data_IF_889754201506
#
_entry.id   IF_889754201506
#
_cell.length_a   1.000
_cell.length_b   1.000
_cell.length_c   1.000
_cell.angle_alpha   90.00
_cell.angle_beta   90.00
_cell.angle_gamma   90.00
#
_symmetry.space_group_name_H-M   'P 1'
#
loop_
_entity.id
_entity.type
_entity.pdbx_description
1 polymer ?
#
# COMPACT_ATOMS: atom_id res chain seq x y z
N UNK A 1 1.38 -6.60 20.23
CA UNK A 1 2.70 -7.53 19.58
C UNK A 1 1.69 -8.61 19.70
N UNK A 2 1.73 -9.65 18.48
CA UNK A 2 1.24 -10.84 18.57
C UNK A 2 2.36 -12.02 19.05
N UNK A 3 1.66 -13.35 20.21
CA UNK A 3 2.48 -13.98 20.47
C UNK A 3 2.17 -15.32 19.36
N UNK A 4 3.12 -15.77 19.09
CA UNK A 4 3.28 -17.59 18.19
C UNK A 4 3.97 -18.25 18.97
N UNK A 5 3.69 -19.49 19.35
CA UNK A 5 4.26 -20.92 19.27
C UNK A 5 4.46 -21.87 18.75
N UNK A 6 5.70 -22.15 18.43
CA UNK A 6 6.03 -23.10 17.74
C UNK A 6 6.42 -24.76 18.09
N UNK A 7 6.16 -25.90 17.50
CA UNK A 7 6.71 -26.71 18.16
C UNK A 7 7.49 -27.66 16.99
N UNK A 8 8.93 -27.23 16.90
CA UNK A 8 9.92 -27.98 15.91
C UNK A 8 10.30 -29.12 16.44
N UNK A 9 10.31 -30.22 15.24
CA UNK A 9 11.05 -31.67 15.49
C UNK A 9 12.31 -31.85 14.52
N UNK A 10 13.90 -32.20 14.62
CA UNK A 10 14.51 -32.24 13.95
C UNK A 10 14.27 -33.68 12.58
N UNK A 11 14.75 -33.15 11.50
CA UNK A 11 14.68 -33.95 10.71
C UNK A 11 13.25 -33.93 9.93
N UNK A 12 12.08 -33.43 10.33
CA UNK A 12 11.18 -33.49 9.54
C UNK A 12 10.82 -31.86 8.49
N UNK A 13 10.32 -32.47 7.44
CA UNK A 13 10.39 -31.66 6.09
C UNK A 13 9.33 -31.50 5.53
N UNK A 14 8.34 -30.20 4.99
CA UNK A 14 7.18 -30.37 4.63
C UNK A 14 6.11 -29.31 5.24
N UNK A 15 5.26 -29.79 5.16
CA UNK A 15 3.70 -28.83 6.01
C UNK A 15 4.11 -28.74 6.88
N UNK A 16 3.92 -27.10 7.04
CA UNK A 16 3.73 -26.95 8.59
C UNK A 16 2.03 -27.06 9.38
N UNK A 17 1.85 -27.37 10.52
CA UNK A 17 0.01 -27.27 11.00
C UNK A 17 0.23 -25.76 11.34
N UNK A 18 -0.65 -25.06 10.88
CA UNK A 18 -0.76 -23.58 11.04
C UNK A 18 -2.19 -23.26 11.62
N UNK A 19 -2.26 -22.73 12.85
CA UNK A 19 -3.52 -22.48 13.68
C UNK A 19 -3.19 -21.38 14.02
N UNK A 20 -4.71 -20.40 13.22
CA UNK A 20 -4.77 -19.26 14.29
C UNK A 20 -5.67 -18.98 14.93
N UNK A 21 -5.82 -17.78 15.29
CA UNK A 21 -7.04 -17.55 16.43
C UNK A 21 -7.67 -16.10 15.94
N UNK A 22 -8.58 -15.83 15.32
CA UNK A 22 -8.96 -14.70 14.92
C UNK A 22 -10.66 -14.58 15.71
N UNK A 23 -10.80 -13.38 16.65
CA UNK A 23 -12.08 -12.89 17.51
C UNK A 23 -12.56 -13.93 17.84
N UNK A 24 -11.69 -15.06 18.64
CA UNK A 24 -12.18 -16.68 19.55
C UNK A 24 -12.16 -17.53 18.94
N UNK A 25 -12.30 -17.50 17.41
CA UNK A 25 -12.27 -18.59 16.74
C UNK A 25 -11.09 -19.45 16.15
N UNK A 26 -10.62 -20.37 16.15
CA UNK A 26 -9.85 -21.18 16.04
C UNK A 26 -9.98 -21.54 14.36
N UNK A 27 -8.84 -21.26 13.08
CA UNK A 27 -8.70 -22.08 12.18
C UNK A 27 -7.44 -22.87 11.79
N UNK A 28 -6.81 -23.90 11.41
CA UNK A 28 -6.03 -24.60 11.10
C UNK A 28 -5.98 -25.12 9.35
N UNK A 29 -4.70 -25.12 9.23
CA UNK A 29 -4.33 -25.78 8.06
C UNK A 29 -2.85 -25.70 7.89
N UNK A 30 -2.55 -26.76 6.82
CA UNK A 30 -1.30 -27.50 6.08
C UNK A 30 -0.61 -26.48 5.68
N UNK A 31 0.31 -26.05 5.71
CA UNK A 31 1.23 -24.51 5.15
C UNK A 31 2.58 -25.27 4.85
N UNK A 32 3.09 -25.10 3.62
CA UNK A 32 4.16 -24.57 3.44
C UNK A 32 5.29 -23.55 3.76
N UNK A 33 5.48 -23.25 4.97
CA UNK A 33 5.94 -21.54 5.85
C UNK A 33 7.04 -20.65 4.97
N UNK A 34 7.61 -21.66 3.65
CA UNK A 34 8.73 -20.66 2.64
C UNK A 34 8.43 -20.48 1.60
N UNK A 35 6.78 -21.13 1.06
CA UNK A 35 6.30 -20.92 -0.04
C UNK A 35 6.07 -18.97 -0.48
N UNK A 36 6.47 -17.99 0.51
CA UNK A 36 6.14 -17.05 0.30
C UNK A 36 6.98 -16.28 0.78
N UNK A 37 7.49 -15.23 0.79
CA UNK A 37 8.57 -14.12 1.16
C UNK A 37 7.66 -13.43 2.19
N UNK A 38 7.00 -13.55 2.51
CA UNK A 38 6.04 -12.77 3.67
C UNK A 38 5.17 -13.78 4.18
N UNK A 39 5.42 -14.38 5.35
CA UNK A 39 4.31 -14.78 6.46
C UNK A 39 3.09 -14.18 6.53
N UNK A 40 2.05 -14.86 6.40
CA UNK A 40 0.24 -14.43 6.09
C UNK A 40 0.38 -14.62 7.55
N UNK A 41 -0.49 -14.05 8.32
CA UNK A 41 -0.81 -14.53 9.72
C UNK A 41 -2.00 -14.98 10.22
N UNK A 42 -2.88 -14.24 8.97
CA UNK A 42 -4.19 -14.86 9.21
C UNK A 42 -4.69 -15.89 8.05
N UNK A 43 -5.44 -16.87 8.33
CA UNK A 43 -5.55 -18.10 7.64
C UNK A 43 -6.69 -17.80 6.52
N UNK A 44 -7.66 -16.59 6.98
CA UNK A 44 -8.39 -15.88 6.21
C UNK A 44 -7.80 -14.99 4.70
N UNK A 45 -6.69 -14.93 5.19
CA UNK A 45 -6.12 -13.79 4.34
C UNK A 45 -5.47 -14.56 3.21
N UNK A 46 -5.29 -16.06 3.63
CA UNK A 46 -4.44 -16.61 2.59
C UNK A 46 -4.88 -16.39 1.54
N UNK A 47 -6.23 -17.42 1.78
CA UNK A 47 -7.24 -17.49 0.61
C UNK A 47 -7.47 -16.13 -0.60
N UNK A 48 -7.47 -14.97 0.39
CA UNK A 48 -7.88 -13.68 -0.76
C UNK A 48 -6.83 -13.22 -1.63
N UNK A 49 -5.88 -13.56 -0.91
CA UNK A 49 -3.97 -13.29 -1.70
C UNK A 49 -4.16 -14.34 -2.31
N UNK A 50 -3.95 -15.27 -2.44
CA UNK A 50 -4.27 -16.35 -3.69
C UNK A 50 -4.98 -16.03 -4.70
N UNK A 51 -6.52 -15.99 -4.20
CA UNK A 51 -7.25 -15.56 -5.24
C UNK A 51 -6.62 -14.11 -6.05
N UNK A 52 -5.92 -13.38 -5.39
CA UNK A 52 -5.34 -12.04 -6.03
C UNK A 52 -4.40 -12.56 -7.15
N UNK A 53 -3.40 -13.07 -6.21
CA UNK A 53 -2.31 -13.56 -7.17
C UNK A 53 -2.70 -14.41 -8.31
N UNK A 54 -3.99 -15.10 -8.48
CA UNK A 54 -4.03 -15.90 -9.44
C UNK A 54 -4.61 -15.03 -10.23
N UNK A 55 -5.08 -13.96 -10.32
CA UNK A 55 -5.68 -12.97 -10.90
C UNK A 55 -4.82 -11.49 -11.52
N UNK A 56 -3.69 -11.89 -11.20
CA UNK A 56 -2.93 -10.84 -11.14
C UNK A 56 -1.30 -11.15 -11.05
N UNK A 57 -0.51 -10.61 -12.40
CA UNK A 57 1.21 -11.05 -12.45
C UNK A 57 1.72 -9.57 -12.24
N UNK A 58 1.31 -8.26 -11.45
CA UNK A 58 2.21 -7.14 -11.51
C UNK A 58 1.93 -6.79 -10.06
N UNK A 59 2.17 -6.06 -10.06
CA UNK A 59 1.95 -5.50 -8.12
C UNK A 59 2.55 -4.12 -7.58
N UNK A 60 1.79 -3.39 -7.20
CA UNK A 60 2.49 -2.02 -6.15
C UNK A 60 3.89 -1.58 -5.84
N UNK A 61 4.46 -2.83 -5.32
CA UNK A 61 5.79 -2.74 -5.41
C UNK A 61 7.01 -2.82 -5.96
N UNK A 62 6.39 -2.82 -7.55
CA UNK A 62 7.13 -2.26 -8.66
C UNK A 62 6.89 -1.08 -9.39
N UNK A 63 6.26 -0.07 -8.61
CA UNK A 63 5.74 1.00 -9.04
C UNK A 63 6.02 2.24 -7.96
N UNK A 64 5.64 1.64 -6.48
CA UNK A 64 5.67 2.39 -5.34
C UNK A 64 7.67 3.36 -5.32
N UNK A 65 7.96 4.20 -5.18
CA UNK A 65 8.97 4.84 -5.31
C UNK A 65 10.10 3.92 -3.63
N UNK A 66 11.68 3.92 -4.05
CA UNK A 66 12.33 4.22 -2.99
C UNK A 66 12.38 5.22 -2.44
N UNK A 67 12.36 5.09 -1.10
CA UNK A 67 12.64 6.03 0.00
C UNK A 67 13.71 7.78 -0.60
N UNK A 68 13.28 8.66 -0.32
CA UNK A 68 13.14 9.84 -1.22
C UNK A 68 13.41 9.83 -2.77
N UNK A 69 12.27 10.12 -3.10
CA UNK A 69 11.76 9.87 -4.43
C UNK A 69 12.17 10.83 -5.33
N UNK A 70 12.59 12.13 -4.53
CA UNK A 70 13.38 13.20 -5.33
C UNK A 70 14.97 13.85 -5.17
N UNK A 71 15.49 12.42 -4.32
CA UNK A 71 17.01 13.00 -3.68
C UNK A 71 17.04 13.62 -2.43
N UNK A 72 15.71 14.16 -2.03
CA UNK A 72 15.74 15.40 -1.17
C UNK A 72 15.11 14.51 0.32
N UNK A 73 16.36 14.80 1.79
CA UNK A 73 16.56 14.89 2.92
C UNK A 73 15.52 15.62 3.61
N UNK A 74 14.55 15.06 4.76
CA UNK A 74 13.72 15.71 5.57
C UNK A 74 14.14 17.04 6.45
N UNK A 75 15.57 16.96 6.50
CA UNK A 75 16.08 18.54 6.84
C UNK A 75 16.01 19.30 5.80
N UNK A 76 15.86 19.12 4.54
CA UNK A 76 16.06 19.87 3.73
C UNK A 76 14.72 21.13 3.63
N UNK A 77 15.17 21.95 3.22
CA UNK A 77 13.76 23.18 3.24
C UNK A 77 13.55 24.14 2.20
N UNK A 78 12.32 24.55 1.61
CA UNK A 78 12.32 25.49 1.23
C UNK A 78 13.55 26.94 0.95
N UNK A 79 13.55 27.15 -0.44
CA UNK A 79 14.37 28.03 -0.60
C UNK A 79 13.46 29.31 -0.86
N UNK A 80 14.15 30.55 -0.99
CA UNK A 80 13.26 31.52 -1.04
C UNK A 80 12.55 31.91 -2.37
N UNK A 81 13.31 31.13 -3.34
CA UNK A 81 12.58 31.24 -5.08
C UNK A 81 13.24 29.43 -5.44
N UNK A 82 12.06 29.60 -6.46
CA UNK A 82 11.87 28.30 -7.40
C UNK A 82 11.43 27.98 -8.23
N UNK A 83 11.71 27.54 -9.20
CA UNK A 83 10.46 26.90 -10.05
C UNK A 83 9.63 25.75 -10.04
N UNK A 84 10.05 25.18 -8.87
CA UNK A 84 9.35 23.96 -8.04
C UNK A 84 8.86 24.10 -6.95
N UNK A 85 7.72 23.26 -6.45
CA UNK A 85 7.17 23.26 -5.29
C UNK A 85 7.65 22.13 -4.18
N UNK A 86 8.08 22.36 -3.40
CA UNK A 86 9.40 21.48 -2.35
C UNK A 86 7.70 21.05 -1.22
N UNK A 87 7.22 19.84 -1.12
CA UNK A 87 6.24 19.14 -0.14
C UNK A 87 7.33 18.98 1.06
N UNK A 88 7.24 19.27 2.07
CA UNK A 88 8.22 19.14 3.42
C UNK A 88 7.37 18.73 4.69
N UNK A 89 7.86 18.10 5.69
CA UNK A 89 6.97 17.86 6.98
C UNK A 89 6.62 19.11 7.57
N UNK A 90 6.65 20.35 7.34
CA UNK A 90 5.94 21.55 7.70
C UNK A 90 5.03 22.51 6.62
N UNK A 91 4.92 21.94 5.50
CA UNK A 91 4.20 22.44 4.31
C UNK A 91 4.47 22.05 3.37
N UNK A 92 4.66 23.51 2.39
CA UNK A 92 4.98 23.51 0.90
C UNK A 92 6.28 24.95 0.80
N UNK A 93 6.83 25.25 -0.15
CA UNK A 93 7.70 26.15 -0.34
C UNK A 93 8.72 25.78 -1.77
N UNK A 94 8.84 27.09 -2.23
CA UNK A 94 9.41 26.92 -3.32
C UNK A 94 10.67 26.13 -3.61
N UNK A 95 11.08 25.41 -4.73
CA UNK A 95 12.90 25.03 -4.67
C UNK A 95 12.84 24.82 -5.91
N UNK A 96 14.29 24.61 -6.38
CA UNK A 96 14.85 24.92 -7.54
C UNK A 96 15.07 23.14 -8.24
N UNK A 97 15.04 23.35 -9.92
CA UNK A 97 14.60 22.08 -10.34
C UNK A 97 16.25 21.29 -10.54
N UNK A 98 16.92 22.49 -10.87
CA UNK A 98 18.47 22.18 -11.08
C UNK A 98 19.38 21.52 -10.17
N UNK A 99 18.70 21.85 -8.40
CA UNK A 99 19.12 21.04 -7.59
C UNK A 99 18.64 19.09 -7.61
N UNK A 100 17.77 19.05 -8.67
CA UNK A 100 17.39 17.54 -8.53
C UNK A 100 18.07 17.10 -9.40
N UNK A 101 18.57 15.26 -8.65
CA UNK A 101 19.19 14.73 -9.54
C UNK A 101 18.54 13.46 -9.75
N UNK A 102 17.46 12.90 -8.87
CA UNK A 102 16.60 11.57 -8.62
C UNK A 102 15.35 12.21 -9.25
N UNK A 103 14.45 11.21 -10.31
CA UNK A 103 13.30 11.15 -10.44
C UNK A 103 12.50 11.94 -11.07
N UNK A 104 13.44 13.25 -12.00
CA UNK A 104 13.21 14.23 -12.64
C UNK A 104 11.74 13.28 -13.50
N UNK A 105 12.33 12.32 -14.21
CA UNK A 105 10.93 12.12 -14.60
C UNK A 105 9.77 12.29 -14.71
N UNK A 106 9.47 12.14 -12.86
CA UNK A 106 8.35 12.42 -11.93
C UNK A 106 7.46 14.30 -12.31
N UNK A 107 8.43 14.91 -12.40
CA UNK A 107 9.06 16.23 -11.97
C UNK A 107 7.25 16.94 -12.66
N UNK A 108 6.91 16.56 -14.21
CA UNK A 108 6.22 17.03 -14.87
C UNK A 108 4.72 16.50 -14.97
N UNK A 109 4.62 15.16 -13.75
CA UNK A 109 3.31 14.36 -13.95
C UNK A 109 3.04 14.38 -12.40
N UNK A 110 1.54 13.95 -12.32
CA UNK A 110 0.74 14.21 -11.25
C UNK A 110 0.80 12.93 -10.70
N UNK A 111 1.20 13.07 -9.68
CA UNK A 111 1.77 11.84 -8.71
C UNK A 111 0.70 11.83 -7.19
N UNK A 112 0.85 10.78 -6.73
CA UNK A 112 0.07 10.34 -5.56
C UNK A 112 0.93 9.83 -4.43
N UNK A 113 0.96 10.54 -3.47
CA UNK A 113 2.26 10.38 -2.38
C UNK A 113 1.78 9.81 -1.14
N UNK A 114 2.43 9.31 -0.20
CA UNK A 114 1.85 8.92 1.41
C UNK A 114 3.36 9.25 2.25
N UNK A 115 2.99 9.31 3.41
CA UNK A 115 3.75 9.46 4.30
C UNK A 115 4.28 7.69 4.82
N UNK A 116 5.62 8.38 5.07
CA UNK A 116 6.49 6.60 4.86
C UNK A 116 6.18 6.41 6.40
N UNK A 117 5.15 7.00 6.92
CA UNK A 117 5.31 6.62 8.85
C UNK A 117 3.30 6.37 8.89
N UNK A 118 3.12 4.97 9.52
CA UNK A 118 1.54 5.30 9.38
C UNK A 118 1.35 6.00 10.49
N UNK A 119 -0.29 6.07 11.15
CA UNK A 119 -0.61 6.59 12.38
C UNK A 119 0.29 5.78 13.42
N UNK A 120 0.35 6.58 14.44
CA UNK A 120 0.50 5.77 15.90
C UNK A 120 -0.18 4.17 16.20
N UNK A 121 0.63 3.63 16.89
CA UNK A 121 -0.46 2.29 16.99
C UNK A 121 -0.41 1.73 15.93
N UNK A 122 0.52 1.58 14.58
CA UNK A 122 -0.01 0.71 13.30
C UNK A 122 -0.49 -0.78 13.94
N UNK A 123 -1.20 -1.07 13.34
CA UNK A 123 -1.49 -2.66 13.91
C UNK A 123 -2.39 -2.36 15.00
N UNK A 124 -2.88 -1.46 15.37
CA UNK A 124 -3.99 -1.42 16.81
C UNK A 124 -4.65 -0.86 16.13
N UNK A 125 -6.45 -1.82 16.39
CA UNK A 125 -7.41 -1.30 15.67
C UNK A 125 -8.10 0.09 16.70
N UNK A 126 -8.87 0.79 16.28
CA UNK A 126 -9.41 2.30 17.21
C UNK A 126 -10.76 1.54 17.64
N UNK A 127 -11.41 2.31 18.53
CA UNK A 127 -13.03 1.73 18.92
C UNK A 127 -13.32 0.93 18.82
N UNK A 128 -13.72 1.67 17.53
CA UNK A 128 -14.46 0.89 16.41
C UNK A 128 -14.01 -0.43 15.71
N UNK A 129 -13.11 -0.89 15.70
CA UNK A 129 -12.51 -2.02 15.13
C UNK A 129 -11.44 -1.68 13.80
N UNK A 130 -11.35 -0.31 13.49
CA UNK A 130 -11.19 0.23 12.68
C UNK A 130 -9.25 0.21 12.56
N UNK A 131 -8.53 0.00 11.18
CA UNK A 131 -6.89 0.10 11.44
C UNK A 131 -6.87 1.68 10.41
N UNK A 132 -6.21 2.58 10.57
CA UNK A 132 -5.85 3.39 9.86
C UNK A 132 -4.26 3.15 9.62
N UNK A 133 -4.39 2.40 8.41
CA UNK A 133 -2.89 2.33 7.22
C UNK A 133 -2.10 3.06 6.72
N UNK A 134 -2.86 4.02 6.38
CA UNK A 134 -2.12 5.08 5.73
C UNK A 134 -2.52 6.00 6.19
N UNK A 135 -1.41 7.15 6.96
CA UNK A 135 -1.75 8.73 7.58
C UNK A 135 -1.96 9.82 6.53
N UNK A 136 -1.44 9.72 5.49
CA UNK A 136 -1.39 10.47 4.61
C UNK A 136 -1.61 10.10 3.10
N UNK A 137 -2.27 10.62 2.31
CA UNK A 137 -2.80 10.53 0.97
C UNK A 137 -3.26 11.81 -0.06
N UNK A 138 -2.26 11.71 -0.23
CA UNK A 138 -2.00 13.40 -1.00
C UNK A 138 -1.89 13.24 -2.47
N UNK A 139 -2.14 14.43 -3.20
CA UNK A 139 -1.70 14.51 -4.78
C UNK A 139 -0.63 15.58 -4.78
N UNK A 140 0.70 15.47 -5.65
CA UNK A 140 0.93 16.43 -5.67
C UNK A 140 1.12 16.91 -7.46
N UNK A 141 0.47 18.06 -7.86
CA UNK A 141 0.54 18.49 -9.22
C UNK A 141 2.01 18.24 -10.09
N UNK A 142 1.66 18.19 -11.51
CA UNK A 142 3.38 18.75 -12.22
C UNK A 142 3.68 20.34 -11.51
N UNK A 143 5.22 19.76 -11.27
CA UNK A 143 5.87 21.08 -10.58
C UNK A 143 6.15 20.93 -8.98
N UNK A 144 5.06 19.85 -8.35
CA UNK A 144 5.53 19.63 -7.06
C UNK A 144 6.66 18.57 -7.13
N UNK A 145 7.63 18.67 -5.87
CA UNK A 145 8.50 16.94 -5.46
C UNK A 145 8.30 17.25 -4.13
N UNK A 146 8.32 16.52 -3.25
CA UNK A 146 8.55 15.65 -1.49
C UNK A 146 9.95 15.35 -1.34
N UNK A 147 10.12 15.75 0.05
CA UNK A 147 11.27 14.95 0.62
C UNK A 147 11.10 13.70 0.72
N UNK A 148 12.08 13.15 1.76
CA UNK A 148 12.21 10.99 2.30
C UNK A 148 10.82 11.29 2.70
N UNK A 149 10.39 12.16 3.39
CA UNK A 149 8.93 11.88 4.67
C UNK A 149 7.99 11.39 3.44
N UNK A 150 7.68 11.21 2.56
CA UNK A 150 6.91 10.94 1.91
C UNK A 150 7.03 9.75 0.54
N UNK A 151 6.63 8.72 -0.08
CA UNK A 151 7.03 7.98 -0.87
C UNK A 151 5.94 8.48 -1.89
N UNK A 152 6.53 7.96 -3.31
CA UNK A 152 5.48 8.32 -4.31
C UNK A 152 5.12 7.02 -4.63
N UNK A 153 3.94 6.54 -4.96
CA UNK A 153 2.68 5.38 -4.93
C UNK A 153 3.32 5.33 -6.69
N UNK A 154 2.97 6.46 -7.30
CA UNK A 154 3.19 6.23 -8.73
C UNK A 154 2.39 7.58 -9.12
N UNK A 155 3.21 7.73 -11.18
CA UNK A 155 2.89 9.55 -11.47
C UNK A 155 2.73 8.89 -12.84
N UNK A 156 1.26 9.91 -12.84
CA UNK A 156 0.40 9.54 -14.21
C UNK A 156 0.55 11.28 -15.20
N UNK A 157 0.25 10.84 -16.21
CA UNK A 157 0.40 12.44 -17.42
C UNK A 157 -1.00 12.91 -17.26
N UNK A 158 -1.75 12.42 -16.82
CA UNK A 158 -3.30 12.70 -16.50
C UNK A 158 -3.84 13.08 -14.73
N UNK A 159 -4.47 13.89 -14.49
CA UNK A 159 -5.40 13.69 -13.16
C UNK A 159 -6.26 12.99 -12.99
N UNK A 160 -6.86 12.63 -13.76
CA UNK A 160 -7.55 11.65 -14.05
C UNK A 160 -7.33 10.37 -13.31
N UNK A 161 -6.83 10.03 -13.65
CA UNK A 161 -5.37 8.58 -13.97
C UNK A 161 -5.03 8.62 -12.04
N UNK A 162 -3.93 10.04 -11.65
CA UNK A 162 -3.91 10.05 -10.03
C UNK A 162 -5.30 10.13 -9.43
N UNK A 163 -6.26 10.60 -9.89
CA UNK A 163 -7.50 10.26 -8.52
C UNK A 163 -8.20 8.91 -8.85
N UNK A 164 -7.81 8.62 -9.78
CA UNK A 164 -8.54 6.88 -9.86
C UNK A 164 -7.82 6.15 -8.97
N UNK A 165 -6.02 6.30 -9.14
CA UNK A 165 -4.94 5.66 -7.82
C UNK A 165 -5.73 6.11 -6.41
N UNK A 166 -6.09 8.14 -6.42
CA UNK A 166 -6.32 7.59 -5.22
C UNK A 166 -7.53 7.39 -4.61
N UNK A 167 -8.67 6.74 -5.23
CA UNK A 167 -9.80 6.02 -5.52
C UNK A 167 -9.12 5.12 -4.64
N UNK A 168 -8.66 4.11 -5.16
CA UNK A 168 -8.13 3.07 -5.27
C UNK A 168 -7.49 2.62 -4.35
N UNK A 169 -6.42 3.66 -3.61
CA UNK A 169 -5.90 3.51 -2.38
C UNK A 169 -6.75 3.93 -1.04
N UNK A 170 -7.87 4.27 -1.20
CA UNK A 170 -8.77 4.38 0.05
C UNK A 170 -9.87 3.20 0.27
N UNK A 171 -10.13 2.56 -0.85
CA UNK A 171 -10.10 0.91 -0.62
C UNK A 171 -10.49 0.53 0.67
N UNK A 172 -11.37 -0.60 0.82
CA UNK A 172 -10.72 -1.28 2.20
C UNK A 172 -9.97 -2.46 1.52
N UNK A 173 -10.18 -3.20 0.28
CA UNK A 173 -9.41 -4.36 -0.11
C UNK A 173 -8.05 -3.94 -0.16
N UNK A 174 -7.51 -2.84 -0.86
CA UNK A 174 -6.10 -2.25 -0.81
C UNK A 174 -5.63 -1.84 0.31
N UNK A 175 -6.41 -1.46 1.40
CA UNK A 175 -5.85 -1.23 2.84
C UNK A 175 -5.53 -2.48 3.50
N UNK A 176 -6.47 -3.01 3.28
CA UNK A 176 -5.87 -4.73 3.73
C UNK A 176 -5.72 -5.20 3.51
N UNK A 177 -4.72 -5.46 1.92
CA UNK A 177 -3.57 -5.95 1.31
C UNK A 177 -2.05 -5.49 2.18
N UNK A 178 -2.40 -4.06 2.28
CA UNK A 178 -1.29 -3.10 2.56
C UNK A 178 -0.89 -3.82 3.85
N UNK A 179 -2.17 -3.97 4.88
CA UNK A 179 -1.95 -4.13 6.71
C UNK A 179 -1.47 -5.29 6.32
N UNK A 180 -1.60 -6.28 5.53
CA UNK A 180 -1.12 -7.69 5.87
C UNK A 180 0.49 -7.78 5.64
N UNK A 181 1.17 -7.03 5.13
CA UNK A 181 2.91 -6.43 5.01
C UNK A 181 3.16 -5.69 6.45
N UNK A 182 2.62 -4.78 6.58
CA UNK A 182 2.65 -3.59 7.53
C UNK A 182 2.76 -4.54 9.31
N UNK A 183 3.88 -4.47 9.23
CA UNK A 183 4.37 -5.22 10.76
C UNK A 183 4.84 -3.96 11.71
N UNK A 184 5.31 -2.98 10.97
CA UNK A 184 5.94 -1.95 11.83
C UNK A 184 5.16 -0.39 11.37
N UNK A 185 5.73 0.50 12.36
CA UNK A 185 5.04 1.62 11.41
C UNK A 185 6.02 2.51 10.28
N UNK A 186 6.48 1.94 10.04
CA UNK A 186 7.14 2.18 8.36
C UNK A 186 6.82 1.92 7.29
N UNK A 187 6.46 2.51 6.47
CA UNK A 187 6.35 2.09 5.39
C UNK A 187 6.88 2.07 4.09
N UNK A 188 6.82 1.33 3.25
CA UNK A 188 8.22 1.02 2.35
C UNK A 188 7.25 0.27 0.87
N UNK A 189 7.89 0.44 0.06
CA UNK A 189 7.39 0.00 -1.70
C UNK A 189 7.00 -1.82 -1.29
N UNK A 190 7.72 -2.51 -0.55
CA UNK A 190 7.53 -3.95 -0.48
C UNK A 190 6.07 -4.06 0.72
N UNK A 191 5.42 -3.39 0.59
CA UNK A 191 4.33 -3.50 1.37
C UNK A 191 2.76 -3.10 0.71
N UNK A 192 3.21 -3.14 -0.49
CA UNK A 192 2.61 -2.81 -1.56
C UNK A 192 2.40 -4.46 -2.43
N UNK A 193 3.56 -5.24 -2.13
CA UNK A 193 3.83 -6.94 -2.91
C UNK A 193 2.49 -7.62 -2.97
N UNK A 194 1.43 -7.01 -2.31
CA UNK A 194 0.14 -7.53 -2.50
C UNK A 194 -1.24 -6.83 -3.21
N UNK A 195 -0.79 -5.61 -3.51
CA UNK A 195 -1.88 -4.58 -3.67
C UNK A 195 -1.50 -4.78 -5.57
N UNK A 196 -2.23 -5.49 -6.05
CA UNK A 196 -2.47 -5.62 -7.85
C UNK A 196 -2.60 -4.18 -9.01
N UNK A 197 -1.74 -4.06 -9.64
CA UNK A 197 -1.78 -3.29 -10.27
C UNK A 197 -3.21 -2.61 -11.43
N UNK A 198 -3.39 -1.99 -11.16
CA UNK A 198 -4.53 -1.41 -12.37
C UNK A 198 -4.51 -0.27 -13.64
N UNK A 199 -5.57 -0.72 -14.51
CA UNK A 199 -5.40 0.39 -15.48
C UNK A 199 -6.68 1.49 -14.55
N UNK A 200 -5.93 2.56 -15.24
CA UNK A 200 -6.58 3.83 -14.78
C UNK A 200 -7.07 4.49 -15.81
N UNK A 201 -6.98 4.00 -16.80
CA UNK A 201 -7.01 5.04 -18.35
C UNK A 201 -9.06 4.30 -18.28
N UNK A 202 -9.64 5.46 -19.42
CA UNK A 202 -10.63 5.26 -19.96
C UNK A 202 -11.28 3.18 -20.27
N UNK A 203 -10.14 2.93 -20.55
CA UNK A 203 -10.39 1.75 -20.63
C UNK A 203 -10.28 0.22 -19.32
N UNK A 204 -10.23 0.72 -18.47
CA UNK A 204 -10.44 0.03 -17.48
C UNK A 204 -11.73 -0.69 -17.34
N UNK A 205 -11.68 -1.82 -16.70
CA UNK A 205 -12.85 -2.90 -15.85
C UNK A 205 -13.50 -2.30 -14.88
N UNK A 206 -12.51 -1.38 -14.04
CA UNK A 206 -13.02 -0.70 -12.93
C UNK A 206 -13.68 0.24 -13.47
N UNK A 207 -14.68 1.02 -12.64
CA UNK A 207 -15.37 2.62 -12.99
C UNK A 207 -14.88 3.51 -11.91
N UNK A 208 -13.79 4.08 -11.69
CA UNK A 208 -13.14 4.50 -10.74
C UNK A 208 -14.10 5.83 -10.42
N UNK A 209 -14.68 6.39 -11.14
CA UNK A 209 -16.02 7.56 -10.67
C UNK A 209 -16.90 7.20 -9.98
N UNK A 210 -17.14 6.33 -9.49
CA UNK A 210 -18.01 5.45 -8.44
C UNK A 210 -17.47 5.56 -6.94
N UNK A 211 -18.56 5.72 -5.80
CA UNK A 211 -18.03 5.61 -4.48
C UNK A 211 -17.12 5.16 -4.22
N UNK A 212 -16.04 4.74 -2.94
CA UNK A 212 -15.20 4.20 -2.60
C UNK A 212 -16.05 2.73 -2.31
N UNK A 213 -17.14 3.04 -1.41
CA UNK A 213 -17.97 1.40 -1.29
C UNK A 213 -17.69 0.94 -2.86
N UNK A 214 -18.46 1.68 -3.87
CA UNK A 214 -18.79 0.93 -4.94
C UNK A 214 -17.16 0.04 -5.60
N UNK A 215 -16.43 1.21 -5.79
CA UNK A 215 -14.94 0.40 -5.93
C UNK A 215 -14.54 -0.61 -5.33
N UNK A 216 -14.53 -0.66 -3.96
CA UNK A 216 -14.26 -1.48 -3.06
C UNK A 216 -15.23 -3.46 -3.46
N UNK A 217 -16.65 -2.47 -3.75
CA UNK A 217 -17.79 -3.82 -4.68
C UNK A 217 -17.03 -4.40 -6.13
N UNK A 218 -16.31 -3.56 -6.79
CA UNK A 218 -16.15 -3.86 -8.02
C UNK A 218 -14.67 -4.72 -7.96
N UNK A 219 -13.89 -4.56 -6.98
CA UNK A 219 -12.64 -5.07 -6.45
C UNK A 219 -13.44 -6.44 -6.09
N UNK A 220 -13.74 -6.15 -5.22
CA UNK A 220 -14.18 -7.93 -4.86
C UNK A 220 -14.72 -8.87 -5.64
N UNK A 221 -15.93 -8.29 -6.87
CA UNK A 221 -16.17 -9.07 -7.45
C UNK A 221 -14.91 -9.59 -8.62
N UNK A 222 -14.19 -8.94 -9.21
CA UNK A 222 -13.35 -8.97 -10.33
C UNK A 222 -12.09 -9.80 -8.88
N UNK A 223 -11.58 -9.92 -8.08
CA UNK A 223 -10.98 -11.14 -7.34
C UNK A 223 -11.69 -12.09 -6.75
N UNK A 224 -12.94 -12.41 -7.29
CA UNK A 224 -14.09 -13.50 -6.93
C UNK A 224 -13.83 -13.55 -5.54
N UNK A 225 -14.29 -12.81 -4.35
CA UNK A 225 -14.15 -13.12 -2.85
C UNK A 225 -15.35 -13.33 -3.06
N UNK A 226 -15.43 -14.00 -1.77
CA UNK A 226 -16.84 -14.27 -1.18
C UNK A 226 -17.27 -13.81 0.04
N UNK A 227 -18.67 -13.87 0.59
CA UNK A 227 -18.90 -12.58 1.29
C UNK A 227 -18.48 -12.83 2.90
N UNK A 228 -17.91 -13.93 3.09
CA UNK A 228 -17.40 -14.44 4.72
C UNK A 228 -15.91 -13.46 4.20
N UNK A 229 -15.11 -13.43 3.05
CA UNK A 229 -13.87 -13.31 2.98
C UNK A 229 -13.84 -11.69 2.86
N UNK A 230 -15.10 -11.02 2.21
CA UNK A 230 -15.18 -9.56 2.23
C UNK A 230 -15.85 -9.11 3.52
N UNK A 231 -16.45 -9.58 4.42
CA UNK A 231 -16.64 -9.86 5.82
C UNK A 231 -15.35 -9.57 6.53
N UNK A 232 -14.73 -10.39 6.02
CA UNK A 232 -13.13 -10.29 6.77
C UNK A 232 -12.00 -9.62 6.79
N UNK A 233 -12.14 -8.62 5.57
CA UNK A 233 -11.56 -7.37 5.47
C UNK A 233 -12.25 -6.16 6.02
#
# INVERSE_FOLDING_TARGET
>A
GGVCYFFWVHNRNGLCEFVSRHRGKFKSSMRDLAADDSFIRHLEAVDIVDKVKSNCDVFYNTRVSTQKPFGLRTYMKPLDEGDLTLKYNKGKGPYNSSLIEIGKEMISKWKITISCLTAEHAGQTDKQGRKKILSSLDMLMPNEICTETYLVVDAFDTELEAKALQSYLKTCFVRFLISLLASTQHLSKEKFAYVPLQDFTSNSDIDWSQSIADIDHQLYAKYGLSDDEIAFI
#
